data_IF_919571552845
#
_entry.id   IF_919571552845
#
_cell.length_a   1.000
_cell.length_b   1.000
_cell.length_c   1.000
_cell.angle_alpha   90.00
_cell.angle_beta   90.00
_cell.angle_gamma   90.00
#
_symmetry.space_group_name_H-M   'P 1'
#
loop_
_entity.id
_entity.type
_entity.pdbx_description
1 polymer ?
#
# COMPACT_ATOMS: atom_id res chain seq x y z
N UNK A 1 4.93 -9.57 12.78
CA UNK A 1 5.09 -10.80 12.76
C UNK A 1 3.85 -11.39 12.17
N UNK A 2 4.27 -13.01 11.42
CA UNK A 2 2.91 -13.57 10.42
C UNK A 2 1.80 -12.90 10.32
N UNK A 3 1.28 -12.69 8.98
CA UNK A 3 0.26 -12.12 8.74
C UNK A 3 -0.54 -13.87 9.10
N UNK A 4 -1.66 -13.55 9.32
CA UNK A 4 -2.77 -14.54 10.10
C UNK A 4 -4.08 -14.06 10.00
N UNK A 5 -5.05 -14.91 10.09
CA UNK A 5 -6.54 -13.86 10.08
C UNK A 5 -7.60 -12.95 9.01
N UNK A 6 -6.13 -12.80 7.91
CA UNK A 6 -6.74 -12.29 6.86
C UNK A 6 -6.06 -13.27 5.05
N UNK A 7 -6.84 -13.61 4.39
CA UNK A 7 -6.40 -14.17 2.91
C UNK A 7 -5.19 -13.52 2.54
N UNK A 8 -4.25 -14.42 1.95
CA UNK A 8 -3.34 -13.96 1.33
C UNK A 8 -3.14 -15.07 0.26
N UNK A 9 -2.10 -14.10 -0.73
CA UNK A 9 -1.81 -15.06 -1.81
C UNK A 9 -0.30 -15.84 -1.88
N UNK A 10 0.54 -15.78 -0.78
CA UNK A 10 1.48 -16.39 -0.43
C UNK A 10 1.43 -16.19 0.77
N UNK A 11 2.09 -17.39 1.63
CA UNK A 11 2.13 -17.65 3.22
C UNK A 11 3.89 -17.07 3.54
N UNK A 12 3.96 -17.00 5.07
CA UNK A 12 5.11 -16.53 5.13
C UNK A 12 5.24 -15.21 5.87
N UNK A 13 4.39 -14.43 4.60
CA UNK A 13 4.44 -12.62 4.80
C UNK A 13 4.33 -12.24 6.28
N UNK A 14 4.86 -10.82 6.35
CA UNK A 14 5.39 -10.04 8.08
C UNK A 14 4.58 -9.07 7.94
N UNK A 15 3.97 -8.42 8.74
CA UNK A 15 4.27 -7.22 9.31
C UNK A 15 3.94 -7.08 10.87
N UNK A 16 3.94 -5.53 11.15
CA UNK A 16 3.99 -5.22 12.46
C UNK A 16 2.85 -5.56 13.10
N UNK A 17 2.78 -5.71 14.16
CA UNK A 17 1.21 -6.28 15.24
C UNK A 17 -0.03 -4.90 14.91
N UNK A 18 0.16 -3.72 15.30
CA UNK A 18 -0.30 -2.54 15.22
C UNK A 18 -0.95 -2.81 13.63
N UNK A 19 -0.10 -2.64 12.37
CA UNK A 19 -0.88 -2.66 11.24
C UNK A 19 -1.63 -3.50 10.99
N UNK A 20 -0.98 -5.07 11.57
CA UNK A 20 -1.88 -6.33 11.05
C UNK A 20 -3.32 -6.35 12.24
N UNK A 21 -3.39 -5.78 13.41
CA UNK A 21 -5.11 -5.65 13.67
C UNK A 21 -5.43 -4.58 13.48
N UNK A 22 -5.06 -3.62 12.71
CA UNK A 22 -5.82 -2.99 11.85
C UNK A 22 -6.35 -3.79 10.10
N UNK A 23 -5.22 -3.94 9.69
CA UNK A 23 -5.76 -4.85 8.47
C UNK A 23 -6.95 -5.92 8.40
N UNK A 24 -7.00 -6.87 9.59
CA UNK A 24 -7.88 -7.90 9.76
C UNK A 24 -9.21 -6.82 9.90
N UNK A 25 -9.52 -5.79 10.73
CA UNK A 25 -10.29 -4.90 10.85
C UNK A 25 -10.89 -4.96 9.17
N UNK A 26 -10.09 -4.15 8.37
CA UNK A 26 -10.08 -3.48 7.57
C UNK A 26 -10.77 -4.76 6.49
N UNK A 27 -10.18 -5.87 6.80
CA UNK A 27 -10.40 -6.54 5.68
C UNK A 27 -11.93 -7.75 6.10
N UNK A 28 -11.87 -7.60 7.36
CA UNK A 28 -13.25 -8.19 7.48
C UNK A 28 -14.50 -7.15 7.48
N UNK A 29 -14.47 -5.94 7.31
CA UNK A 29 -15.11 -4.92 7.03
C UNK A 29 -15.17 -4.61 5.68
N UNK A 30 -14.46 -5.38 4.57
CA UNK A 30 -14.63 -5.40 3.37
C UNK A 30 -15.63 -6.47 3.09
N UNK A 31 -15.03 -8.07 3.73
CA UNK A 31 -16.08 -8.71 3.93
C UNK A 31 -17.40 -8.89 4.18
N UNK A 32 -17.80 -8.02 4.96
CA UNK A 32 -18.84 -7.90 5.29
C UNK A 32 -19.60 -7.58 4.51
N UNK A 33 -19.36 -6.24 3.55
CA UNK A 33 -19.82 -6.12 2.30
C UNK A 33 -19.62 -6.82 1.32
N UNK A 34 -19.54 -7.83 1.30
CA UNK A 34 -19.18 -8.82 0.09
C UNK A 34 -17.76 -8.74 -1.11
N UNK A 35 -16.94 -8.38 -0.34
CA UNK A 35 -15.79 -7.70 -1.41
C UNK A 35 -14.23 -8.62 -0.42
N UNK A 36 -13.72 -9.16 -1.69
CA UNK A 36 -12.33 -9.66 -1.06
C UNK A 36 -10.93 -9.35 -1.80
N UNK A 37 -10.55 -9.38 -0.57
CA UNK A 37 -9.30 -8.35 -0.51
C UNK A 37 -7.94 -9.65 -0.09
N UNK A 38 -6.82 -9.54 -0.46
CA UNK A 38 -6.24 -11.11 -0.30
C UNK A 38 -4.81 -9.51 -0.28
N UNK A 39 -3.96 -9.88 0.60
CA UNK A 39 -2.49 -9.47 0.75
C UNK A 39 -1.61 -9.93 -0.32
N UNK A 40 -1.47 -9.44 -1.61
CA UNK A 40 0.02 -9.54 -2.61
C UNK A 40 1.20 -9.87 -1.76
N UNK A 41 1.88 -8.44 -0.98
CA UNK A 41 3.44 -8.26 -0.73
C UNK A 41 2.82 -7.24 0.83
N UNK A 42 3.81 -7.74 1.71
CA UNK A 42 3.82 -6.88 3.08
C UNK A 42 5.14 -6.87 3.36
N UNK A 43 5.56 -6.65 4.83
CA UNK A 43 7.27 -6.23 4.86
C UNK A 43 8.56 -7.17 4.18
N UNK A 44 9.47 -6.36 3.66
CA UNK A 44 10.32 -6.82 2.86
C UNK A 44 11.44 -6.19 3.19
N UNK A 45 12.22 -7.25 3.49
CA UNK A 45 13.72 -6.97 4.08
C UNK A 45 14.81 -6.02 3.21
N UNK A 46 15.72 -5.25 3.24
CA UNK A 46 16.56 -4.12 2.58
C UNK A 46 17.02 -5.30 1.53
N UNK A 47 17.73 -6.08 2.25
CA UNK A 47 18.43 -7.05 1.34
C UNK A 47 17.32 -7.26 -0.14
N UNK A 48 16.37 -7.96 0.37
CA UNK A 48 15.34 -8.39 -0.60
C UNK A 48 14.42 -7.32 -1.22
N UNK A 49 14.50 -5.86 -1.14
CA UNK A 49 14.56 -4.55 -1.62
C UNK A 49 15.11 -4.24 -2.54
N UNK A 50 16.84 -4.71 -2.37
CA UNK A 50 17.60 -4.72 -3.72
C UNK A 50 17.44 -5.73 -4.26
N UNK A 51 16.88 -6.61 -4.19
CA UNK A 51 16.83 -7.47 -5.51
C UNK A 51 15.83 -7.61 -6.57
N UNK A 52 14.67 -6.65 -5.62
CA UNK A 52 13.57 -6.05 -6.41
C UNK A 52 13.96 -5.27 -7.16
N UNK A 53 14.48 -4.42 -6.50
CA UNK A 53 15.18 -2.77 -7.28
C UNK A 53 15.75 -3.20 -8.52
N UNK A 54 16.95 -3.79 -8.18
CA UNK A 54 17.56 -4.28 -9.32
C UNK A 54 17.00 -4.73 -10.57
N UNK A 55 16.14 -6.12 -10.12
CA UNK A 55 15.07 -6.28 -11.07
C UNK A 55 14.19 -5.12 -12.10
N UNK A 56 13.78 -4.69 -11.48
CA UNK A 56 12.88 -3.41 -11.81
C UNK A 56 13.81 -2.73 -12.86
N UNK A 57 15.04 -2.17 -12.58
CA UNK A 57 16.38 -1.40 -13.22
C UNK A 57 16.67 -2.34 -14.55
N UNK A 58 16.76 -3.91 -14.51
CA UNK A 58 16.99 -4.30 -15.30
C UNK A 58 15.79 -4.05 -16.33
N UNK A 59 14.39 -5.14 -16.01
CA UNK A 59 13.30 -5.01 -16.89
C UNK A 59 12.37 -3.12 -17.68
N UNK A 60 13.09 -2.43 -16.83
CA UNK A 60 12.36 -0.92 -17.52
C UNK A 60 13.56 0.22 -17.53
N UNK A 61 14.48 -0.19 -17.31
CA UNK A 61 15.70 0.40 -17.33
C UNK A 61 15.72 1.47 -15.76
N UNK A 62 16.81 2.78 -15.83
CA UNK A 62 16.92 2.98 -14.22
C UNK A 62 15.79 4.25 -14.15
N UNK A 63 15.57 4.69 -15.20
CA UNK A 63 14.53 6.07 -15.05
C UNK A 63 13.00 5.77 -15.05
N UNK A 64 12.43 4.34 -15.46
CA UNK A 64 11.34 4.44 -15.03
C UNK A 64 11.07 3.18 -13.63
N UNK A 65 12.18 2.35 -14.09
CA UNK A 65 12.43 1.70 -12.39
C UNK A 65 11.97 2.55 -11.22
N UNK A 66 12.69 3.95 -11.32
CA UNK A 66 12.95 4.70 -10.00
C UNK A 66 11.57 5.50 -9.82
N UNK A 67 10.41 4.99 -10.22
CA UNK A 67 8.93 5.82 -10.60
C UNK A 67 7.97 4.70 -9.90
N UNK A 68 8.55 3.10 -10.10
CA UNK A 68 7.85 2.54 -9.69
C UNK A 68 8.40 1.22 -8.69
N UNK A 69 9.76 1.26 -8.43
CA UNK A 69 10.36 0.82 -7.75
C UNK A 69 11.28 1.46 -6.37
N UNK A 70 10.79 1.77 -5.11
CA UNK A 70 11.79 2.53 -4.28
C UNK A 70 13.06 1.82 -4.47
N UNK A 71 14.22 2.93 -3.80
CA UNK A 71 15.53 2.55 -3.54
C UNK A 71 15.60 1.64 -2.36
N UNK A 72 16.42 0.31 -2.08
CA UNK A 72 16.46 0.32 -1.07
C UNK A 72 17.09 1.05 0.27
N UNK A 73 16.29 1.07 1.12
CA UNK A 73 16.07 2.29 2.45
C UNK A 73 14.88 2.75 2.85
N UNK A 74 14.29 2.88 1.23
CA UNK A 74 13.41 4.07 1.03
C UNK A 74 11.64 3.54 1.01
N UNK A 75 11.88 2.36 0.90
CA UNK A 75 10.78 1.33 0.44
C UNK A 75 9.70 1.50 1.60
N UNK A 76 8.45 1.81 1.55
CA UNK A 76 7.65 1.44 2.85
C UNK A 76 7.54 -0.08 3.13
N UNK A 77 7.76 -0.45 2.55
CA UNK A 77 8.06 -2.30 2.69
C UNK A 77 8.83 -2.50 4.03
N UNK A 78 9.76 -2.00 3.74
CA UNK A 78 10.69 -1.73 5.02
C UNK A 78 10.67 -1.57 6.18
N UNK A 79 9.42 -0.90 6.70
CA UNK A 79 8.97 -0.43 7.66
C UNK A 79 7.96 -1.47 8.62
N UNK A 80 7.91 -2.18 7.42
CA UNK A 80 6.74 -3.51 8.12
C UNK A 80 5.44 -2.98 8.52
N UNK A 81 4.89 -2.18 7.83
CA UNK A 81 3.91 -1.03 8.05
C UNK A 81 2.70 -1.02 6.87
N UNK A 82 3.66 -1.34 5.60
CA UNK A 82 2.81 -1.24 3.90
C UNK A 82 2.45 -2.56 3.94
N UNK A 83 1.18 -2.91 3.27
CA UNK A 83 0.68 -3.78 2.43
C UNK A 83 0.07 -3.73 1.07
N UNK A 84 0.46 -4.45 0.04
CA UNK A 84 -0.36 -4.66 -1.76
C UNK A 84 -1.20 -5.25 -1.10
N UNK A 85 -2.42 -4.83 -1.57
CA UNK A 85 -3.69 -5.61 -1.14
C UNK A 85 -4.15 -6.05 -2.73
N UNK A 86 -4.58 -6.92 -2.94
CA UNK A 86 -5.56 -7.52 -4.32
C UNK A 86 -6.69 -8.35 -4.29
N UNK A 87 -6.91 -8.37 -5.67
CA UNK A 87 -8.50 -9.34 -5.31
C UNK A 87 -8.51 -10.67 -6.54
N UNK A 88 -9.04 -11.29 -6.76
CA UNK A 88 -9.46 -12.56 -7.78
C UNK A 88 -9.65 -11.96 -8.87
N UNK A 89 -10.64 -11.07 -9.06
CA UNK A 89 -10.91 -10.29 -9.78
C UNK A 89 -10.20 -9.90 -11.02
N UNK A 90 -8.63 -9.05 -10.92
CA UNK A 90 -7.50 -9.05 -11.39
C UNK A 90 -6.49 -9.97 -11.18
N UNK A 91 -6.78 -11.62 -11.33
CA UNK A 91 -6.01 -12.61 -10.76
C UNK A 91 -5.00 -12.30 -9.84
N UNK A 92 -5.09 -11.56 -8.86
CA UNK A 92 -4.38 -11.38 -7.57
C UNK A 92 -2.53 -10.44 -8.40
N UNK A 93 -3.23 -9.96 -9.40
CA UNK A 93 -2.18 -8.73 -10.16
C UNK A 93 -1.50 -7.34 -9.24
N UNK A 94 -1.06 -7.08 -9.23
CA UNK A 94 -0.54 -5.38 -8.48
C UNK A 94 -0.91 -4.66 -9.74
N UNK A 95 -2.14 -4.32 -10.03
CA UNK A 95 -2.49 -3.49 -11.39
C UNK A 95 -3.17 -2.03 -11.63
N UNK A 96 -3.06 -1.17 -12.13
CA UNK A 96 -3.92 -0.02 -12.51
C UNK A 96 -5.43 -0.50 -12.05
N UNK A 97 -6.08 -1.44 -12.66
CA UNK A 97 -7.17 -1.95 -12.81
C UNK A 97 -7.37 -2.71 -11.63
N UNK A 98 -6.59 -2.80 -10.67
CA UNK A 98 -7.19 -3.48 -9.03
C UNK A 98 -7.92 -1.76 -8.41
N UNK A 99 -7.97 -0.89 -8.88
CA UNK A 99 -7.94 0.54 -8.55
C UNK A 99 -9.73 0.71 -8.80
N UNK A 100 -10.09 0.03 -10.21
CA UNK A 100 -11.28 0.15 -10.81
C UNK A 100 -12.16 -0.61 -10.19
N UNK A 101 -11.91 -1.52 -9.58
CA UNK A 101 -12.72 -3.08 -9.09
C UNK A 101 -13.72 -2.48 -7.41
N UNK A 102 -14.46 -3.11 -7.67
CA UNK A 102 -15.23 -2.39 -6.19
C UNK A 102 -14.63 -2.86 -5.01
N UNK A 103 -13.58 -3.54 -4.83
CA UNK A 103 -12.65 -3.68 -4.01
C UNK A 103 -11.64 -2.40 -4.21
N UNK A 104 -11.06 -2.09 -4.61
CA UNK A 104 -10.00 -0.87 -5.02
C UNK A 104 -10.82 0.35 -4.75
N UNK A 105 -11.78 0.70 -5.25
CA UNK A 105 -12.91 1.61 -5.09
C UNK A 105 -13.58 1.70 -4.01
N UNK A 106 -14.12 0.82 -2.87
CA UNK A 106 -13.84 0.54 -1.43
C UNK A 106 -12.91 1.08 -0.97
N UNK A 107 -12.02 0.52 -1.33
CA UNK A 107 -10.13 0.44 0.18
C UNK A 107 -10.11 2.10 0.04
N UNK A 108 -10.16 2.79 -1.17
CA UNK A 108 -10.31 4.49 -1.29
C UNK A 108 -10.86 4.94 -0.81
N UNK A 109 -12.40 4.85 -0.55
CA UNK A 109 -13.46 4.80 0.43
C UNK A 109 -13.24 5.08 1.77
N UNK A 110 -13.05 3.33 2.29
CA UNK A 110 -12.82 3.85 3.67
C UNK A 110 -11.40 3.00 4.59
N UNK A 111 -10.64 2.50 3.78
CA UNK A 111 -9.41 2.65 4.29
C UNK A 111 -8.77 3.54 5.69
N UNK A 112 -9.06 4.77 5.17
CA UNK A 112 -8.57 5.77 6.03
C UNK A 112 -9.16 5.65 7.84
N UNK A 113 -10.49 4.65 7.36
CA UNK A 113 -11.33 4.46 8.61
C UNK A 113 -10.80 3.39 9.41
N UNK A 114 -9.60 2.89 9.17
CA UNK A 114 -8.84 1.55 9.73
C UNK A 114 -7.53 1.86 10.02
N UNK A 115 -6.85 3.43 9.35
CA UNK A 115 -5.50 4.01 9.86
C UNK A 115 -4.44 4.03 8.12
N UNK A 116 -5.48 3.22 7.43
CA UNK A 116 -4.41 2.90 6.19
C UNK A 116 -4.60 4.14 5.29
N UNK A 117 -3.77 4.68 4.30
CA UNK A 117 -3.48 5.34 3.27
C UNK A 117 -2.92 5.21 2.14
N UNK A 118 -3.76 5.00 1.21
CA UNK A 118 -3.11 4.96 -0.55
C UNK A 118 -1.66 6.10 -0.55
N UNK A 119 -0.73 5.26 -0.71
CA UNK A 119 0.49 6.72 -0.41
C UNK A 119 0.71 6.87 -1.81
N UNK A 120 0.30 6.49 -3.30
CA UNK A 120 0.94 6.89 -4.81
C UNK A 120 -0.61 6.79 -5.14
N UNK A 121 -1.41 7.86 -5.04
CA UNK A 121 -2.23 7.88 -5.50
C UNK A 121 -2.56 8.66 -6.68
N UNK A 122 -3.36 8.36 -8.23
CA UNK A 122 -3.34 9.11 -9.14
C UNK A 122 -3.63 10.70 -8.78
N UNK A 123 -2.94 11.39 -10.12
CA UNK A 123 -2.88 13.01 -10.21
C UNK A 123 -1.52 13.43 -9.21
N UNK A 124 -1.14 12.32 -8.59
CA UNK A 124 -0.11 13.48 -7.17
C UNK A 124 1.05 12.67 -7.29
N UNK A 125 1.86 12.14 -8.79
CA UNK A 125 3.09 11.35 -9.52
C UNK A 125 3.80 12.47 -9.19
N UNK A 126 3.69 13.74 -9.52
CA UNK A 126 4.98 14.89 -9.12
C UNK A 126 4.97 15.37 -7.82
N UNK A 127 4.39 14.94 -6.73
CA UNK A 127 4.52 15.21 -5.82
C UNK A 127 4.81 13.82 -4.80
N UNK A 128 4.89 12.78 -4.64
CA UNK A 128 5.29 11.60 -4.67
C UNK A 128 6.63 10.64 -5.23
N UNK A 129 6.66 11.06 -6.51
CA UNK A 129 7.73 10.81 -7.45
C UNK A 129 7.25 9.27 -7.87
N UNK A 130 6.24 8.73 -7.44
CA UNK A 130 5.84 7.56 -8.14
C UNK A 130 4.56 7.53 -8.93
N UNK A 131 4.23 6.21 -9.98
CA UNK A 131 3.30 5.91 -10.40
C UNK A 131 1.84 5.62 -9.67
N UNK A 132 1.15 5.84 -10.50
CA UNK A 132 -0.63 5.92 -9.31
C UNK A 132 -0.19 4.37 -9.21
N UNK A 133 -0.19 3.22 -7.53
CA UNK A 133 -0.54 2.26 -7.55
C UNK A 133 -2.10 1.86 -6.14
N UNK A 134 -2.64 1.80 -7.03
CA UNK A 134 -4.17 1.76 -6.31
C UNK A 134 -4.47 0.40 -5.43
N UNK A 135 -2.80 -0.12 -5.36
CA UNK A 135 -2.66 -1.49 -4.27
C UNK A 135 -2.07 -1.14 -2.95
N UNK A 136 -1.21 -0.36 -2.64
CA UNK A 136 -0.47 0.26 -1.89
C UNK A 136 -0.63 0.99 -0.99
N UNK A 137 -1.23 0.42 0.05
CA UNK A 137 -1.94 0.73 1.60
C UNK A 137 -0.93 0.72 2.46
N UNK A 138 -0.95 2.14 3.00
CA UNK A 138 0.68 2.41 3.98
C UNK A 138 -0.45 2.34 5.43
N UNK A 139 -0.08 1.51 6.64
CA UNK A 139 -0.28 2.55 8.19
C UNK A 139 0.08 3.48 7.98
N UNK A 140 -0.77 4.39 8.97
CA UNK A 140 0.02 5.75 9.49
C UNK A 140 -1.17 6.22 10.87
N UNK A 141 -2.55 5.17 11.19
CA UNK A 141 -3.15 5.47 12.33
C UNK A 141 -4.48 5.81 12.07
N UNK A 142 -5.62 5.82 12.61
CA UNK A 142 -6.51 6.31 12.46
C UNK A 142 -6.72 8.02 12.24
N UNK A 143 -6.21 8.75 13.04
CA UNK A 143 -6.17 9.73 13.04
C UNK A 143 -5.85 10.56 11.69
N UNK A 144 -4.42 10.05 11.53
CA UNK A 144 -3.02 10.57 10.44
C UNK A 144 -4.28 10.59 9.02
N UNK A 145 -4.79 9.27 9.16
CA UNK A 145 -5.24 8.41 7.50
C UNK A 145 -6.72 9.75 7.35
N UNK A 146 -7.76 9.48 8.53
CA UNK A 146 -8.76 10.37 8.54
C UNK A 146 -8.55 11.99 7.88
N UNK A 147 -7.58 12.49 8.71
CA UNK A 147 -7.06 13.59 8.12
C UNK A 147 -6.76 13.78 6.84
N UNK A 148 -5.95 13.09 6.13
CA UNK A 148 -5.47 12.43 4.92
C UNK A 148 -6.51 12.37 3.76
N UNK A 149 -7.40 11.66 4.31
CA UNK A 149 -8.47 11.71 3.43
C UNK A 149 -9.48 12.56 3.18
N UNK A 150 -10.21 13.54 4.41
CA UNK A 150 -10.61 14.40 4.64
C UNK A 150 -9.90 15.69 3.76
N UNK A 151 -8.62 15.88 3.73
CA UNK A 151 -8.02 17.04 2.84
C UNK A 151 -7.56 16.81 2.11
N UNK A 152 -7.92 15.32 1.32
CA UNK A 152 -7.76 14.91 -0.27
C UNK A 152 -6.08 15.48 -0.54
N UNK A 153 -5.60 14.81 0.26
CA UNK A 153 -3.99 15.37 0.22
C UNK A 153 -2.92 13.92 0.18
N UNK A 154 -2.22 13.90 -0.13
CA UNK A 154 -1.20 12.49 -0.45
C UNK A 154 -0.53 12.49 1.32
N UNK A 155 0.05 11.15 1.34
CA UNK A 155 1.19 10.89 2.39
C UNK A 155 2.46 12.04 2.65
N UNK A 156 3.31 12.27 1.22
CA UNK A 156 3.81 13.27 0.79
C UNK A 156 3.93 14.57 2.03
N UNK A 157 2.60 14.81 1.37
CA UNK A 157 1.86 16.66 1.25
C UNK A 157 1.36 16.79 3.05
N UNK A 158 0.72 15.29 3.04
CA UNK A 158 0.99 15.61 5.29
C UNK A 158 2.33 15.82 5.95
N UNK A 159 3.28 15.03 5.76
CA UNK A 159 4.59 15.37 6.41
C UNK A 159 5.00 16.82 5.88
N UNK A 160 5.05 16.71 4.54
CA UNK A 160 5.15 18.62 4.20
C UNK A 160 4.55 19.52 4.66
N UNK A 161 3.39 19.52 5.57
CA UNK A 161 2.58 20.26 6.45
C UNK A 161 3.00 20.15 7.85
N UNK A 162 3.30 18.99 8.42
CA UNK A 162 4.07 18.71 9.42
C UNK A 162 5.38 19.40 9.71
N UNK A 163 6.06 19.70 8.90
CA UNK A 163 7.35 20.10 8.49
C UNK A 163 7.60 21.16 8.22
N UNK A 164 6.77 22.53 7.89
CA UNK A 164 6.53 23.87 8.09
C UNK A 164 6.94 24.41 9.47
N UNK A 165 8.17 25.08 9.12
CA UNK A 165 8.70 26.32 10.42
C UNK A 165 7.51 26.78 10.65
#
# INVERSE_FOLDING_TARGET
>A
MPITGVPVVNQGMLLRRVALEALRRLVAAAQAGGLQLFVSSAYRSYQTQVAVHNYWVQVLGPARAARVSAKPGHSEHQLGTTVDLTTPRVGYQLTEAFGETPEGRWLQANAHRFGFVMSYPAGKEDITGYEYEPWHFRYVGVDVATYIHEAGISLEEYFRRLNRP
#
